data_IF_022650995730
#
_entry.id   IF_022650995730
#
_cell.length_a   1.000
_cell.length_b   1.000
_cell.length_c   1.000
_cell.angle_alpha   90.00
_cell.angle_beta   90.00
_cell.angle_gamma   90.00
#
_symmetry.space_group_name_H-M   'P 1'
#
loop_
_entity.id
_entity.type
_entity.pdbx_description
1 polymer ?
#
# COMPACT_ATOMS: atom_id res chain seq x y z
N UNK A 1 10.28 -19.06 -7.61
CA UNK A 1 9.29 -18.47 -7.29
C UNK A 1 8.73 -17.93 -5.86
N UNK A 2 8.05 -18.52 -5.05
CA UNK A 2 8.02 -18.72 -3.89
C UNK A 2 9.60 -18.03 -3.08
N UNK A 3 10.66 -18.90 -3.22
CA UNK A 3 11.63 -18.41 -2.80
C UNK A 3 12.20 -16.55 -3.03
N UNK A 4 11.84 -16.05 -4.21
CA UNK A 4 11.96 -15.13 -4.81
C UNK A 4 10.92 -13.88 -3.92
N UNK A 5 9.50 -14.99 -3.91
CA UNK A 5 8.82 -14.02 -2.87
C UNK A 5 9.28 -13.40 -1.53
N UNK A 6 10.04 -14.18 -0.77
CA UNK A 6 10.02 -14.60 0.16
C UNK A 6 11.47 -13.17 0.99
N UNK A 7 12.04 -13.20 -0.55
CA UNK A 7 13.20 -12.94 -0.46
C UNK A 7 12.94 -11.17 -0.48
N UNK A 8 12.46 -11.08 -1.42
CA UNK A 8 11.99 -9.59 -1.97
C UNK A 8 11.18 -9.09 -1.05
N UNK A 9 10.41 -10.14 -0.45
CA UNK A 9 9.66 -9.28 1.02
C UNK A 9 10.12 -8.85 2.78
N UNK A 10 11.12 -9.88 2.52
CA UNK A 10 11.98 -9.64 3.40
C UNK A 10 13.16 -8.74 3.21
N UNK A 11 13.71 -8.29 2.16
CA UNK A 11 14.84 -7.60 1.96
C UNK A 11 13.79 -5.54 1.78
N UNK A 12 12.77 -5.98 0.67
CA UNK A 12 12.49 -4.58 0.67
C UNK A 12 11.60 -4.50 1.55
N UNK A 13 10.78 -5.56 1.86
CA UNK A 13 9.30 -4.66 3.05
C UNK A 13 10.14 -4.58 4.72
N UNK A 14 10.92 -5.52 5.28
CA UNK A 14 11.30 -5.60 6.46
C UNK A 14 12.58 -5.22 6.33
N UNK A 15 13.36 -5.32 5.50
CA UNK A 15 14.95 -4.26 5.59
C UNK A 15 14.81 -3.20 5.30
N UNK A 16 14.69 -2.84 3.99
CA UNK A 16 14.67 -1.32 3.50
C UNK A 16 13.48 -1.03 4.12
N UNK A 17 12.19 -1.02 4.17
CA UNK A 17 11.04 -0.16 5.06
C UNK A 17 11.12 -0.04 6.37
N UNK A 18 11.66 -1.52 7.41
CA UNK A 18 10.59 -1.17 8.57
C UNK A 18 11.96 -1.00 9.35
N UNK A 19 13.39 -1.07 8.64
CA UNK A 19 14.67 -0.89 9.41
C UNK A 19 15.10 -0.21 8.85
N UNK A 20 15.66 0.08 7.79
CA UNK A 20 16.23 1.67 6.92
C UNK A 20 15.45 2.57 6.80
N UNK A 21 14.40 2.61 5.68
CA UNK A 21 13.86 3.69 5.47
C UNK A 21 12.77 4.36 6.67
N UNK A 22 12.27 3.66 7.73
CA UNK A 22 11.66 4.32 8.79
C UNK A 22 12.78 4.90 9.83
N UNK A 23 14.04 4.43 10.15
CA UNK A 23 14.81 5.01 10.74
C UNK A 23 15.13 6.56 10.52
N UNK A 24 15.63 7.19 9.30
CA UNK A 24 16.17 8.50 9.44
C UNK A 24 14.78 9.21 10.50
N UNK A 25 15.06 9.29 11.77
CA UNK A 25 13.81 10.45 12.47
C UNK A 25 14.17 11.77 12.24
N UNK A 26 13.18 12.58 11.91
CA UNK A 26 13.30 13.85 11.59
C UNK A 26 11.68 13.83 12.14
N UNK A 27 11.52 13.66 13.88
CA UNK A 27 10.43 13.85 14.66
C UNK A 27 8.76 13.37 14.31
N UNK A 28 9.51 12.31 13.72
CA UNK A 28 7.92 11.75 13.11
C UNK A 28 7.50 11.85 11.89
N UNK A 29 7.84 12.88 10.81
CA UNK A 29 8.07 13.38 9.50
C UNK A 29 8.50 11.89 8.38
N UNK A 30 8.15 11.48 8.39
CA UNK A 30 7.83 9.80 7.40
C UNK A 30 7.42 10.51 6.23
N UNK A 31 8.11 10.09 4.79
CA UNK A 31 7.27 9.69 3.63
C UNK A 31 8.17 10.40 2.70
N UNK A 32 8.09 10.35 1.48
CA UNK A 32 8.62 10.53 0.38
C UNK A 32 8.24 11.96 0.00
N UNK A 33 7.30 12.68 0.84
CA UNK A 33 6.60 13.89 0.73
C UNK A 33 6.96 14.47 1.63
N UNK A 34 7.21 14.24 3.22
CA UNK A 34 7.71 14.89 3.66
C UNK A 34 9.07 15.63 2.96
N UNK A 35 10.49 14.61 2.52
CA UNK A 35 11.58 14.60 1.45
C UNK A 35 11.18 16.10 0.71
N UNK A 36 9.98 15.97 -0.18
CA UNK A 36 9.93 16.47 -1.40
C UNK A 36 9.14 18.25 -0.67
N UNK A 37 8.20 18.01 0.08
CA UNK A 37 8.01 19.18 1.03
C UNK A 37 9.58 19.92 1.43
N UNK A 38 10.40 19.39 2.49
CA UNK A 38 11.54 20.29 3.19
C UNK A 38 12.42 20.76 1.82
N UNK A 39 12.34 19.68 0.34
CA UNK A 39 13.18 19.95 -0.64
C UNK A 39 12.41 21.51 -1.27
N UNK A 40 11.18 21.36 -1.33
CA UNK A 40 10.45 22.63 -2.02
C UNK A 40 10.61 23.89 -0.90
N UNK A 41 10.98 23.60 0.56
CA UNK A 41 10.72 24.44 1.25
C UNK A 41 12.33 25.13 1.69
N UNK A 42 13.35 24.43 0.91
CA UNK A 42 14.42 24.49 1.32
C UNK A 42 15.57 24.82 -0.19
N UNK A 43 14.98 24.71 -0.87
CA UNK A 43 15.34 25.16 -2.33
C UNK A 43 14.67 26.40 -2.59
N UNK A 44 15.49 27.36 -2.80
CA UNK A 44 14.33 28.72 -3.29
C UNK A 44 13.53 29.11 -4.81
N UNK A 45 12.63 28.16 -4.42
CA UNK A 45 12.18 27.93 -6.10
C UNK A 45 10.93 28.86 -6.22
N UNK A 46 10.13 29.64 -5.02
CA UNK A 46 9.42 30.47 -5.43
C UNK A 46 9.68 31.90 -5.93
N UNK A 47 11.09 32.44 -6.08
CA UNK A 47 11.38 33.39 -6.66
C UNK A 47 11.32 33.45 -8.07
N UNK A 48 11.62 32.67 -8.89
CA UNK A 48 11.46 32.52 -10.28
C UNK A 48 10.51 31.46 -11.17
N UNK A 49 9.64 31.13 -10.68
CA UNK A 49 8.25 30.12 -10.84
C UNK A 49 7.29 30.49 -10.67
N UNK A 50 7.18 31.92 -10.25
CA UNK A 50 5.96 32.26 -9.80
C UNK A 50 4.82 31.29 -8.96
N UNK A 51 5.52 30.47 -8.09
CA UNK A 51 4.69 29.84 -7.16
C UNK A 51 4.57 30.52 -6.11
N UNK A 52 2.97 31.26 -5.99
CA UNK A 52 3.12 32.21 -4.75
C UNK A 52 2.65 30.64 -3.61
N UNK A 53 3.51 30.83 -2.59
CA UNK A 53 2.91 30.29 -1.10
C UNK A 53 1.86 30.59 -0.79
N UNK A 54 0.70 30.36 -1.35
CA UNK A 54 -0.85 30.39 -0.58
C UNK A 54 -1.09 29.89 0.62
N UNK A 55 -0.31 30.65 1.85
CA UNK A 55 -0.60 30.39 3.38
C UNK A 55 -2.60 29.79 3.55
N UNK A 56 -2.83 29.02 3.61
CA UNK A 56 -4.17 29.08 3.73
C UNK A 56 -4.31 29.27 5.82
N UNK A 57 -5.11 30.64 5.86
CA UNK A 57 -5.34 31.01 6.96
C UNK A 57 -5.90 29.66 8.49
N UNK A 58 -5.92 28.39 7.70
CA UNK A 58 -6.09 27.40 8.42
C UNK A 58 -4.93 26.74 9.26
N UNK A 59 -3.74 27.29 8.14
CA UNK A 59 -2.46 26.72 8.61
C UNK A 59 -1.50 26.95 9.50
N UNK A 60 -1.86 28.22 10.03
CA UNK A 60 -1.14 29.13 11.30
C UNK A 60 -0.71 28.32 12.26
N UNK A 61 -2.00 27.58 12.93
CA UNK A 61 -1.74 27.12 14.23
C UNK A 61 -1.41 25.72 14.07
N UNK A 62 -0.48 25.17 12.77
CA UNK A 62 0.07 23.72 12.94
C UNK A 62 1.41 24.17 13.48
N UNK A 63 1.92 23.58 14.54
CA UNK A 63 3.42 23.99 14.92
C UNK A 63 4.45 22.82 14.06
N UNK A 64 4.05 22.23 13.04
CA UNK A 64 4.53 21.66 12.23
C UNK A 64 5.59 22.66 11.22
N UNK A 65 4.81 23.86 11.37
CA UNK A 65 5.65 24.74 10.48
C UNK A 65 6.97 25.56 11.25
N UNK A 66 7.64 25.14 12.11
CA UNK A 66 8.89 25.79 12.91
C UNK A 66 9.93 25.21 13.41
N UNK A 67 10.42 24.14 12.80
CA UNK A 67 11.27 23.34 13.21
C UNK A 67 11.92 23.81 11.59
N UNK A 68 13.35 24.58 11.81
CA UNK A 68 14.60 24.76 11.25
C UNK A 68 15.33 23.69 11.02
N UNK A 69 15.68 22.65 10.44
CA UNK A 69 16.63 21.56 10.12
C UNK A 69 17.36 22.46 9.40
N UNK A 70 18.90 22.44 9.63
CA UNK A 70 19.87 22.84 9.08
C UNK A 70 20.50 21.56 7.95
N UNK A 71 19.77 21.58 6.78
CA UNK A 71 20.23 21.52 5.74
C UNK A 71 21.97 21.91 5.08
N UNK A 72 22.43 20.84 5.39
CA UNK A 72 24.05 20.96 5.06
C UNK A 72 23.86 22.27 3.76
N UNK A 73 25.31 23.21 4.23
CA UNK A 73 25.09 24.20 3.23
C UNK A 73 25.69 24.14 2.24
N UNK A 74 27.02 22.67 1.67
CA UNK A 74 27.18 22.65 0.46
C UNK A 74 26.33 21.46 -0.31
N UNK A 75 25.69 21.28 0.10
CA UNK A 75 24.33 20.64 -1.30
C UNK A 75 23.70 21.81 -1.13
N UNK A 76 22.74 22.60 -0.79
CA UNK A 76 22.00 23.23 -0.66
C UNK A 76 22.80 24.34 -2.24
N UNK A 77 23.86 24.96 -1.81
CA UNK A 77 24.59 25.56 -2.67
C UNK A 77 24.72 25.05 -3.79
N UNK A 78 24.70 23.48 -4.26
CA UNK A 78 24.98 23.47 -5.19
C UNK A 78 23.87 23.46 -6.20
N UNK A 79 22.16 22.75 -5.50
CA UNK A 79 21.23 23.12 -5.81
C UNK A 79 21.07 24.33 -6.57
N UNK A 80 21.19 25.54 -5.90
CA UNK A 80 21.06 26.54 -5.83
C UNK A 80 21.89 27.45 -7.37
N UNK A 81 22.89 26.92 -8.00
CA UNK A 81 23.76 27.25 -8.86
C UNK A 81 23.54 26.74 -10.04
N UNK A 82 22.20 26.10 -10.46
CA UNK A 82 21.63 25.72 -11.42
C UNK A 82 20.59 25.38 -11.91
N UNK A 83 19.47 26.18 -13.00
CA UNK A 83 18.22 26.29 -12.99
C UNK A 83 17.51 25.08 -13.80
N UNK A 84 18.53 24.34 -14.60
CA UNK A 84 18.19 23.14 -15.51
C UNK A 84 18.07 21.63 -14.54
N UNK A 85 18.85 21.71 -12.98
CA UNK A 85 19.17 20.57 -12.00
C UNK A 85 17.59 21.25 -11.30
N UNK A 86 16.96 22.29 -11.02
CA UNK A 86 15.94 22.76 -10.73
C UNK A 86 14.75 21.84 -10.99
N UNK A 87 14.98 22.38 -12.50
CA UNK A 87 13.89 22.11 -13.31
C UNK A 87 13.57 20.17 -13.36
N UNK A 88 14.76 19.47 -13.52
CA UNK A 88 15.02 18.18 -13.70
C UNK A 88 14.37 17.58 -12.58
N UNK A 89 14.53 18.10 -11.13
CA UNK A 89 14.20 17.36 -9.94
C UNK A 89 13.09 17.91 -9.50
N UNK A 90 12.41 18.82 -10.21
CA UNK A 90 10.73 19.03 -10.09
C UNK A 90 9.80 18.04 -11.31
N UNK A 91 10.50 17.91 -12.65
CA UNK A 91 9.85 16.83 -13.15
C UNK A 91 9.77 15.47 -12.83
N UNK A 92 11.33 15.02 -11.81
CA UNK A 92 11.45 13.56 -11.71
C UNK A 92 10.28 13.69 -9.96
N UNK A 93 9.79 14.71 -9.44
CA UNK A 93 8.66 14.72 -8.30
C UNK A 93 7.43 14.75 -8.97
N UNK A 94 7.17 15.52 -10.24
CA UNK A 94 6.06 15.64 -10.74
C UNK A 94 5.10 14.45 -10.78
N UNK A 95 6.12 13.67 -11.84
CA UNK A 95 6.13 12.47 -12.47
C UNK A 95 5.83 11.61 -11.09
N UNK A 96 7.09 11.08 -10.43
CA UNK A 96 6.40 10.45 -9.01
C UNK A 96 5.68 11.05 -8.52
N UNK A 97 4.55 11.84 -8.39
CA UNK A 97 3.31 11.96 -7.66
C UNK A 97 2.00 12.03 -8.34
N UNK A 98 2.48 11.95 -9.71
CA UNK A 98 1.36 11.59 -10.58
C UNK A 98 1.24 9.81 -10.94
N UNK A 99 2.38 9.46 -10.36
CA UNK A 99 2.44 7.60 -10.39
C UNK A 99 1.58 7.30 -9.26
N UNK A 100 2.13 8.19 -8.31
CA UNK A 100 1.40 7.27 -6.84
C UNK A 100 -0.04 7.82 -6.74
N UNK A 101 -0.38 9.32 -7.57
CA UNK A 101 -1.72 9.53 -7.92
C UNK A 101 -2.86 7.88 -8.56
N UNK A 102 -1.82 7.74 -9.44
CA UNK A 102 -2.51 6.34 -10.38
C UNK A 102 -2.37 5.64 -9.44
N UNK A 103 -1.65 4.94 -8.50
CA UNK A 103 -1.49 3.60 -7.96
C UNK A 103 -2.65 3.91 -6.95
N UNK A 104 -2.91 5.10 -6.19
CA UNK A 104 -4.01 5.52 -5.63
C UNK A 104 -5.30 5.02 -6.02
N UNK A 105 -5.75 5.23 -7.44
CA UNK A 105 -6.74 5.36 -8.10
C UNK A 105 -6.85 3.61 -8.44
N UNK A 106 -5.78 2.67 -8.90
CA UNK A 106 -6.28 1.23 -9.37
C UNK A 106 -6.48 0.53 -8.46
N UNK A 107 -5.73 0.65 -7.59
CA UNK A 107 -5.11 -0.31 -6.59
C UNK A 107 -6.22 -0.44 -5.76
N UNK A 108 -7.03 0.31 -5.39
CA UNK A 108 -8.47 0.37 -4.42
C UNK A 108 -9.83 -0.63 -5.48
N UNK A 109 -9.76 -0.66 -7.19
CA UNK A 109 -10.23 -0.73 -7.76
C UNK A 109 -9.88 -2.39 -8.25
N UNK A 110 -8.61 -2.65 -8.48
CA UNK A 110 -8.20 -3.88 -8.54
C UNK A 110 -8.20 -5.14 -7.43
N UNK A 111 -8.11 -4.24 -6.10
CA UNK A 111 -8.41 -4.94 -4.88
C UNK A 111 -9.81 -5.45 -4.70
N UNK A 112 -11.11 -4.79 -4.90
CA UNK A 112 -12.02 -4.99 -4.45
C UNK A 112 -12.39 -6.23 -5.67
N UNK A 113 -12.20 -5.97 -6.85
CA UNK A 113 -12.52 -6.95 -7.92
C UNK A 113 -11.67 -8.12 -7.58
N UNK A 114 -10.67 -7.92 -7.34
CA UNK A 114 -9.65 -9.43 -6.92
C UNK A 114 -10.51 -10.16 -5.43
N UNK A 115 -11.28 -9.49 -4.42
CA UNK A 115 -11.87 -10.03 -3.53
C UNK A 115 -13.23 -10.80 -4.02
N UNK A 116 -13.88 -10.02 -4.45
CA UNK A 116 -15.29 -10.39 -5.27
C UNK A 116 -15.16 -11.27 -6.33
N UNK A 117 -14.14 -11.52 -7.04
CA UNK A 117 -13.76 -13.10 -8.11
C UNK A 117 -14.10 -14.37 -7.45
N UNK A 118 -13.79 -14.30 -6.06
CA UNK A 118 -13.90 -15.33 -4.90
C UNK A 118 -15.26 -16.11 -5.40
N UNK A 119 -16.78 -15.45 -5.31
CA UNK A 119 -17.87 -16.00 -5.73
C UNK A 119 -17.86 -16.63 -7.15
N UNK A 120 -16.97 -16.69 -8.07
CA UNK A 120 -16.94 -17.28 -9.29
C UNK A 120 -16.34 -18.43 -9.14
N UNK A 121 -15.15 -18.78 -8.13
CA UNK A 121 -14.65 -20.32 -7.92
C UNK A 121 -15.76 -21.14 -7.43
N UNK A 122 -16.71 -20.99 -6.95
CA UNK A 122 -17.59 -21.69 -6.75
C UNK A 122 -18.99 -21.84 -6.67
N UNK A 123 -19.48 -21.13 -8.07
CA UNK A 123 -20.91 -20.66 -8.69
C UNK A 123 -20.31 -21.13 -10.35
N UNK A 124 -20.21 -22.54 -10.76
CA UNK A 124 -20.52 -23.34 -12.03
C UNK A 124 -21.56 -22.56 -12.56
N UNK A 125 -22.34 -22.12 -12.05
CA UNK A 125 -24.33 -22.33 -12.56
C UNK A 125 -24.82 -20.93 -12.92
N UNK A 126 -24.21 -19.57 -13.09
CA UNK A 126 -24.28 -18.66 -12.95
C UNK A 126 -23.61 -18.15 -14.22
N UNK A 127 -24.37 -17.72 -15.07
CA UNK A 127 -24.06 -17.47 -16.69
C UNK A 127 -22.81 -16.15 -16.51
N UNK A 128 -22.27 -16.08 -17.09
CA UNK A 128 -21.05 -14.82 -17.00
C UNK A 128 -21.63 -13.19 -17.35
N UNK A 129 -22.51 -13.51 -18.03
CA UNK A 129 -23.36 -12.08 -18.10
C UNK A 129 -24.34 -11.73 -16.86
N UNK A 130 -25.21 -12.63 -16.27
CA UNK A 130 -25.88 -12.65 -14.58
C UNK A 130 -24.78 -12.02 -13.38
N UNK A 131 -23.30 -12.91 -13.53
CA UNK A 131 -22.24 -13.01 -13.01
C UNK A 131 -22.13 -11.57 -12.77
N UNK A 132 -21.56 -10.84 -13.87
CA UNK A 132 -21.02 -9.43 -14.14
C UNK A 132 -22.01 -8.40 -13.35
N UNK A 133 -22.97 -9.01 -14.03
CA UNK A 133 -23.95 -7.55 -13.61
C UNK A 133 -24.42 -7.57 -11.90
N UNK A 134 -24.33 -8.89 -11.67
CA UNK A 134 -24.73 -9.13 -9.98
C UNK A 134 -23.70 -8.59 -9.13
N UNK A 135 -22.12 -8.56 -9.70
CA UNK A 135 -20.97 -8.97 -8.80
C UNK A 135 -20.87 -7.37 -8.92
N UNK A 136 -21.16 -6.37 -9.95
CA UNK A 136 -20.96 -5.00 -10.37
C UNK A 136 -21.86 -3.89 -9.44
N UNK A 137 -22.77 -5.14 -9.26
CA UNK A 137 -24.05 -4.34 -8.71
C UNK A 137 -23.52 -4.38 -6.65
N UNK A 138 -22.84 -5.58 -6.60
CA UNK A 138 -22.32 -5.85 -5.23
C UNK A 138 -21.11 -5.04 -5.17
N UNK A 139 -20.38 -4.90 -5.96
CA UNK A 139 -18.91 -3.67 -5.54
C UNK A 139 -19.39 -2.64 -5.84
N UNK A 140 -20.20 -1.81 -6.46
CA UNK A 140 -20.49 -0.43 -6.17
C UNK A 140 -21.85 -0.39 -5.28
N UNK A 141 -22.08 -1.33 -4.52
CA UNK A 141 -22.94 -0.95 -3.38
C UNK A 141 -21.68 -0.92 -2.27
N UNK A 142 -20.77 -1.64 -2.08
CA UNK A 142 -19.82 -1.89 -1.21
C UNK A 142 -19.28 -0.42 -1.27
N UNK A 143 -18.51 0.49 -2.61
CA UNK A 143 -18.07 1.66 -2.62
C UNK A 143 -19.24 2.47 -1.93
N UNK A 144 -19.88 2.17 -2.06
CA UNK A 144 -21.25 3.59 -2.13
C UNK A 144 -21.32 3.60 -0.55
N UNK A 145 -21.22 2.41 0.39
CA UNK A 145 -21.80 2.36 1.44
C UNK A 145 -20.02 2.49 2.13
N UNK A 146 -19.03 2.48 1.68
CA UNK A 146 -17.63 3.04 2.12
C UNK A 146 -17.81 4.69 2.25
N UNK A 147 -18.64 5.03 0.85
CA UNK A 147 -18.06 6.58 0.76
C UNK A 147 -19.34 6.93 1.89
N UNK A 148 -20.23 6.47 2.29
CA UNK A 148 -21.09 6.78 3.21
C UNK A 148 -20.75 6.46 4.29
N UNK A 149 -20.10 5.59 4.63
CA UNK A 149 -19.52 5.59 5.75
C UNK A 149 -18.69 6.61 6.16
N UNK A 150 -17.18 6.90 5.38
CA UNK A 150 -16.34 8.15 5.61
C UNK A 150 -17.26 9.99 6.30
N UNK A 151 -18.65 9.67 5.94
CA UNK A 151 -19.20 10.98 6.59
C UNK A 151 -18.96 11.32 8.00
N UNK A 152 -18.63 10.14 8.95
CA UNK A 152 -18.81 9.85 10.16
C UNK A 152 -17.49 10.19 10.45
N UNK A 153 -16.78 10.81 9.89
CA UNK A 153 -15.41 10.98 10.53
C UNK A 153 -14.30 9.89 10.51
N UNK A 154 -12.69 9.75 9.58
CA UNK A 154 -12.13 9.14 9.88
C UNK A 154 -11.39 8.32 11.02
N UNK A 155 -11.18 8.96 11.95
CA UNK A 155 -10.78 8.99 13.60
C UNK A 155 -11.50 7.63 13.72
N UNK A 156 -13.09 7.88 13.69
CA UNK A 156 -13.91 6.99 14.31
C UNK A 156 -13.73 5.74 13.60
N UNK A 157 -13.59 6.02 12.18
CA UNK A 157 -13.65 4.52 10.85
C UNK A 157 -12.84 3.75 11.27
N UNK A 158 -11.12 4.44 11.60
CA UNK A 158 -9.83 3.92 11.73
C UNK A 158 -10.07 2.64 12.61
N UNK A 159 -10.73 3.12 14.12
CA UNK A 159 -11.11 2.16 15.29
C UNK A 159 -11.83 0.97 14.60
N UNK A 160 -12.58 1.04 13.84
CA UNK A 160 -13.68 -0.94 13.24
C UNK A 160 -12.53 -0.77 12.24
N UNK A 161 -12.09 -0.40 11.69
CA UNK A 161 -10.92 -1.05 10.67
C UNK A 161 -9.76 -1.84 11.50
N UNK A 162 -9.36 -1.71 12.40
CA UNK A 162 -8.06 -2.24 12.91
C UNK A 162 -8.62 -3.95 13.37
N UNK A 163 -10.14 -4.22 14.06
CA UNK A 163 -9.88 -5.60 14.43
C UNK A 163 -10.56 -6.69 12.71
N UNK A 164 -11.22 -6.00 11.95
CA UNK A 164 -11.10 -6.36 10.36
C UNK A 164 -9.91 -6.80 10.02
N UNK A 165 -8.71 -6.05 10.26
CA UNK A 165 -7.31 -6.54 9.49
C UNK A 165 -7.07 -7.05 10.31
N UNK A 166 -6.74 -7.65 11.58
CA UNK A 166 -6.06 -8.36 12.61
C UNK A 166 -6.99 -9.39 12.02
N UNK A 167 -8.56 -9.80 12.09
CA UNK A 167 -9.06 -11.08 11.47
C UNK A 167 -8.81 -11.07 10.23
N UNK A 168 -8.26 -10.64 9.17
CA UNK A 168 -8.08 -10.57 8.03
C UNK A 168 -6.70 -11.30 8.28
N UNK A 169 -5.52 -11.19 8.16
CA UNK A 169 -4.37 -11.46 8.50
C UNK A 169 -4.19 -12.70 9.61
N UNK A 170 -4.72 -13.07 10.89
CA UNK A 170 -4.74 -14.10 11.54
C UNK A 170 -5.28 -15.49 10.60
N UNK A 171 -6.62 -14.92 9.94
CA UNK A 171 -7.36 -16.05 9.18
C UNK A 171 -6.40 -16.58 8.08
N UNK A 172 -5.63 -15.71 7.23
CA UNK A 172 -4.77 -16.22 6.06
C UNK A 172 -3.69 -17.10 6.59
N UNK A 173 -2.62 -16.25 7.98
CA UNK A 173 -1.77 -16.96 8.44
C UNK A 173 -2.66 -18.24 9.20
N UNK A 174 -3.43 -18.69 9.16
CA UNK A 174 -4.29 -19.88 9.97
C UNK A 174 -4.51 -21.00 8.95
N UNK A 175 -4.96 -20.43 7.95
CA UNK A 175 -5.38 -21.25 6.80
C UNK A 175 -4.25 -21.36 5.71
N UNK A 176 -2.74 -20.55 5.54
CA UNK A 176 -1.28 -20.87 5.16
C UNK A 176 -1.31 -21.74 5.72
N UNK A 177 -1.01 -21.92 7.46
CA UNK A 177 -0.18 -22.91 8.78
C UNK A 177 -0.94 -24.33 8.31
N UNK A 178 -2.37 -24.63 7.55
CA UNK A 178 -3.47 -25.60 7.48
C UNK A 178 -2.34 -26.05 6.45
N UNK A 179 -2.62 -25.24 5.22
CA UNK A 179 -2.01 -26.10 4.00
C UNK A 179 -0.66 -25.76 3.95
N UNK A 180 -0.01 -25.23 4.78
CA UNK A 180 1.48 -25.96 5.01
C UNK A 180 1.51 -27.73 5.55
N UNK A 181 0.86 -27.56 6.87
CA UNK A 181 0.60 -29.16 7.55
C UNK A 181 0.05 -30.54 6.47
N UNK A 182 -1.48 -29.70 6.11
CA UNK A 182 -1.92 -30.81 4.76
C UNK A 182 -1.12 -31.28 3.68
N UNK A 183 -0.74 -30.21 3.39
CA UNK A 183 0.22 -30.40 1.96
C UNK A 183 1.33 -30.71 1.93
N UNK A 184 2.20 -29.86 2.37
CA UNK A 184 4.07 -30.35 2.27
C UNK A 184 4.56 -29.82 3.74
N UNK A 185 4.43 -30.75 5.33
CA UNK A 185 4.70 -30.04 6.37
C UNK A 185 6.08 -30.27 6.11
N UNK A 186 6.94 -31.57 5.70
CA UNK A 186 8.69 -31.87 5.74
C UNK A 186 8.90 -30.71 5.26
N UNK A 187 8.58 -30.04 4.04
CA UNK A 187 9.38 -28.84 3.30
C UNK A 187 8.94 -27.43 3.24
N UNK A 188 8.21 -27.33 3.84
CA UNK A 188 7.56 -25.70 4.35
C UNK A 188 8.98 -25.04 4.27
N UNK A 189 9.65 -24.53 5.02
CA UNK A 189 10.52 -24.35 4.98
C UNK A 189 11.78 -23.95 3.93
N UNK A 190 11.49 -24.83 2.65
CA UNK A 190 12.23 -24.68 2.05
C UNK A 190 12.89 -23.20 1.04
N UNK A 191 11.31 -22.66 1.18
CA UNK A 191 11.37 -21.54 0.53
C UNK A 191 12.15 -20.42 0.68
N UNK A 192 12.79 -20.50 2.19
CA UNK A 192 13.52 -19.68 2.60
C UNK A 192 15.39 -19.82 1.93
N UNK A 193 15.70 -20.58 1.31
CA UNK A 193 16.97 -21.10 0.81
C UNK A 193 17.18 -19.87 -0.34
N UNK A 194 18.29 -19.50 -0.37
CA UNK A 194 18.47 -18.46 -1.79
C UNK A 194 19.08 -19.48 -2.90
N UNK A 195 19.35 -20.50 -2.95
CA UNK A 195 19.46 -21.25 -3.83
C UNK A 195 18.62 -21.95 -4.74
N UNK A 196 17.46 -21.74 -4.39
CA UNK A 196 15.98 -21.65 -5.42
C UNK A 196 16.07 -20.63 -6.05
N UNK A 197 15.89 -19.66 -5.74
CA UNK A 197 16.45 -18.29 -6.91
C UNK A 197 17.21 -18.82 -8.12
N UNK A 198 18.71 -19.05 -7.42
CA UNK A 198 19.45 -19.37 -8.55
C UNK A 198 19.17 -20.57 -9.65
N UNK A 199 18.58 -21.49 -9.26
CA UNK A 199 17.99 -22.67 -9.80
C UNK A 199 16.59 -21.87 -10.54
N UNK A 200 15.80 -21.33 -10.59
CA UNK A 200 14.78 -21.07 -10.71
C UNK A 200 15.39 -19.60 -12.16
N UNK A 201 15.67 -18.76 -12.29
CA UNK A 201 16.75 -17.96 -12.92
C UNK A 201 17.25 -18.90 -14.16
N UNK A 202 18.27 -19.98 -13.66
CA UNK A 202 19.27 -20.78 -14.49
C UNK A 202 17.90 -21.78 -15.29
N UNK A 203 17.29 -22.16 -14.75
CA UNK A 203 16.23 -22.71 -15.35
C UNK A 203 14.80 -22.18 -16.85
N UNK A 204 14.81 -21.46 -16.16
CA UNK A 204 13.22 -20.14 -16.62
C UNK A 204 14.10 -19.52 -17.63
N UNK A 205 15.32 -18.69 -17.74
CA UNK A 205 15.97 -18.12 -18.50
C UNK A 205 15.19 -16.59 -18.93
N UNK A 206 15.07 -15.98 -19.94
CA UNK A 206 13.61 -15.34 -20.06
C UNK A 206 12.00 -14.64 -19.46
N UNK A 207 11.84 -16.23 -19.51
CA UNK A 207 10.13 -16.09 -18.84
C UNK A 207 10.65 -15.88 -17.16
N UNK A 208 12.06 -16.03 -16.91
CA UNK A 208 12.09 -15.76 -15.12
C UNK A 208 12.46 -14.69 -15.24
N UNK A 209 12.45 -13.61 -16.13
CA UNK A 209 12.19 -12.29 -15.79
C UNK A 209 11.15 -11.77 -15.94
N UNK A 210 10.26 -11.97 -16.36
CA UNK A 210 8.77 -11.61 -16.75
C UNK A 210 8.25 -11.66 -15.57
N UNK A 211 8.15 -12.67 -15.03
CA UNK A 211 7.79 -13.40 -14.05
C UNK A 211 8.01 -12.33 -12.57
N UNK A 212 9.48 -11.92 -12.57
CA UNK A 212 9.93 -10.72 -11.84
C UNK A 212 8.75 -9.61 -11.53
N UNK A 213 8.36 -9.21 -12.42
CA UNK A 213 6.96 -8.19 -12.28
C UNK A 213 5.82 -8.72 -11.70
N UNK A 214 5.21 -10.23 -11.42
CA UNK A 214 4.55 -10.89 -10.41
C UNK A 214 5.21 -10.56 -9.11
N UNK A 215 5.97 -10.85 -8.86
CA UNK A 215 6.68 -10.75 -7.84
C UNK A 215 6.92 -9.56 -7.15
N UNK A 216 7.21 -8.44 -8.01
CA UNK A 216 7.73 -7.13 -7.19
C UNK A 216 6.08 -6.29 -7.23
N UNK A 217 4.90 -7.15 -7.45
CA UNK A 217 3.11 -6.66 -7.44
C UNK A 217 3.03 -7.05 -5.56
N UNK A 218 4.09 -7.96 -5.23
CA UNK A 218 3.79 -8.18 -3.61
C UNK A 218 4.29 -7.14 -3.04
N UNK A 219 5.23 -6.46 -3.61
CA UNK A 219 5.48 -5.29 -2.17
C UNK A 219 4.95 -3.81 -2.45
N UNK A 220 4.21 -3.46 -3.81
CA UNK A 220 3.85 -2.39 -3.73
C UNK A 220 2.78 -1.64 -2.61
N UNK A 221 2.27 -2.74 -1.92
CA UNK A 221 1.79 -1.91 -0.78
C UNK A 221 2.40 -1.10 0.69
N UNK A 222 4.12 -2.15 0.38
CA UNK A 222 5.20 -1.09 1.08
C UNK A 222 5.65 0.40 0.94
N UNK A 223 5.60 0.82 -0.33
CA UNK A 223 4.91 2.05 -0.35
C UNK A 223 3.89 3.25 0.45
N UNK A 224 2.59 2.19 0.34
CA UNK A 224 1.99 3.16 1.17
C UNK A 224 2.11 3.11 2.54
N UNK A 225 2.58 1.83 3.51
CA UNK A 225 2.85 2.16 4.66
C UNK A 225 4.10 3.21 4.98
N UNK A 226 5.08 3.34 3.88
CA UNK A 226 5.34 5.04 4.13
C UNK A 226 5.05 6.30 3.76
N UNK A 227 3.95 6.36 3.06
CA UNK A 227 3.08 7.51 3.24
C UNK A 227 2.37 7.87 4.50
N UNK A 228 2.23 6.37 5.27
CA UNK A 228 1.44 6.54 6.57
C UNK A 228 2.25 7.17 7.64
N UNK A 229 3.38 6.87 7.53
CA UNK A 229 4.53 7.50 8.81
C UNK A 229 3.95 9.07 8.91
N UNK A 230 3.20 10.37 7.87
CA UNK A 230 2.47 11.16 8.68
C UNK A 230 1.27 11.40 9.39
N UNK A 231 0.79 9.77 9.60
CA UNK A 231 -0.72 9.79 10.68
C UNK A 231 -0.28 8.76 11.97
N UNK A 232 0.74 7.84 11.57
CA UNK A 232 1.18 7.05 13.00
C UNK A 232 2.30 6.87 13.36
N UNK A 233 2.63 6.36 15.05
CA UNK A 233 3.92 6.55 14.90
C UNK A 233 4.79 5.29 14.23
N UNK A 234 6.01 5.74 14.31
CA UNK A 234 7.11 4.82 13.35
C UNK A 234 7.12 3.58 14.06
N UNK A 235 7.55 3.69 15.75
CA UNK A 235 7.19 2.30 16.49
C UNK A 235 5.99 1.41 16.20
N UNK A 236 4.97 1.96 16.39
CA UNK A 236 3.36 1.17 16.03
C UNK A 236 3.58 0.47 14.47
N UNK A 237 3.86 0.93 13.61
CA UNK A 237 4.24 0.72 12.27
C UNK A 237 5.27 -0.46 12.71
N UNK A 238 6.14 -0.08 12.63
CA UNK A 238 7.55 -1.22 12.90
C UNK A 238 6.90 -2.73 13.70
N UNK A 239 6.13 -2.54 14.85
CA UNK A 239 5.58 -3.52 15.42
C UNK A 239 4.45 -3.94 14.53
N UNK A 240 3.47 -3.51 14.23
CA UNK A 240 2.32 -3.78 13.33
C UNK A 240 3.40 -4.78 12.07
N UNK A 241 3.62 -4.35 11.46
CA UNK A 241 4.55 -4.98 10.07
C UNK A 241 5.21 -6.25 10.74
N UNK A 242 6.29 -6.24 11.62
CA UNK A 242 7.02 -7.21 11.85
C UNK A 242 6.41 -8.44 12.39
N UNK A 243 5.46 -8.04 13.62
CA UNK A 243 4.75 -8.92 14.08
C UNK A 243 3.62 -9.29 13.81
N UNK A 244 3.05 -8.76 13.06
CA UNK A 244 1.49 -9.07 12.47
C UNK A 244 1.28 -9.79 11.02
N UNK A 245 2.03 -8.44 10.50
CA UNK A 245 1.67 -8.30 8.87
C UNK A 245 2.68 -9.50 7.87
N UNK A 246 4.06 -9.19 7.98
CA UNK A 246 4.93 -10.02 7.71
C UNK A 246 4.76 -11.87 7.98
N UNK A 247 4.62 -11.97 8.78
CA UNK A 247 4.78 -13.30 9.15
C UNK A 247 3.37 -13.75 9.00
N UNK A 248 2.46 -13.10 8.66
CA UNK A 248 1.10 -13.70 7.92
C UNK A 248 1.19 -13.77 6.70
N UNK A 249 2.08 -12.33 5.98
CA UNK A 249 2.12 -12.59 4.25
C UNK A 249 2.87 -14.01 3.83
N UNK A 250 4.44 -14.27 5.20
CA UNK A 250 4.88 -15.20 4.74
C UNK A 250 4.52 -16.85 4.79
N UNK A 251 3.39 -17.03 5.90
CA UNK A 251 2.67 -18.46 6.13
C UNK A 251 1.71 -18.52 4.72
N UNK A 252 1.18 -17.48 4.27
CA UNK A 252 0.06 -16.96 3.40
C UNK A 252 0.40 -17.70 2.10
N UNK A 253 1.72 -16.66 1.63
CA UNK A 253 2.51 -17.90 0.41
C UNK A 253 2.75 -19.17 0.36
N UNK A 254 3.41 -19.10 1.42
CA UNK A 254 3.99 -20.58 2.10
C UNK A 254 2.76 -21.84 1.55
N UNK A 255 1.44 -21.26 2.42
CA UNK A 255 0.61 -22.53 2.21
C UNK A 255 -0.02 -22.51 1.46
N UNK A 256 0.05 -21.23 -0.12
CA UNK A 256 -0.48 -21.32 -1.31
C UNK A 256 0.46 -22.04 -1.68
N UNK A 257 2.31 -22.10 -1.70
CA UNK A 257 3.03 -22.82 -2.66
C UNK A 257 3.02 -24.04 -1.87
N UNK A 258 2.75 -24.76 -0.97
CA UNK A 258 2.31 -25.76 -0.46
C UNK A 258 1.16 -27.09 -1.16
N UNK A 259 0.11 -26.32 -0.86
CA UNK A 259 -1.06 -25.75 -1.73
C UNK A 259 -0.95 -26.25 -3.26
N UNK A 260 -0.06 -25.12 -4.07
CA UNK A 260 -0.45 -25.48 -5.07
C UNK A 260 1.19 -26.49 -6.06
N UNK A 261 1.64 -26.73 -5.30
CA UNK A 261 2.58 -28.31 -5.82
C UNK A 261 1.75 -29.83 -5.60
N UNK A 262 0.43 -29.71 -5.24
CA UNK A 262 -0.19 -30.52 -5.36
C UNK A 262 -1.23 -30.28 -6.45
N UNK A 263 -1.50 -29.39 -7.00
CA UNK A 263 -3.06 -28.80 -7.61
C UNK A 263 -2.32 -27.71 -8.70
N UNK A 264 -1.50 -28.05 -9.83
CA UNK A 264 -0.58 -27.03 -10.33
C UNK A 264 -1.69 -26.26 -11.07
N UNK A 265 -2.85 -26.86 -11.52
CA UNK A 265 -4.06 -26.12 -12.51
C UNK A 265 -4.91 -25.23 -11.58
N UNK A 266 -4.19 -25.02 -10.71
CA UNK A 266 -5.58 -24.01 -10.14
C UNK A 266 -4.76 -22.32 -9.82
N UNK A 267 -3.45 -22.10 -10.62
CA UNK A 267 -2.73 -21.36 -10.69
C UNK A 267 -3.77 -19.55 -10.21
N UNK A 268 -4.38 -19.79 -10.62
CA UNK A 268 -5.66 -18.11 -11.32
C UNK A 268 -6.53 -18.14 -10.04
N UNK A 269 -6.95 -18.99 -8.86
CA UNK A 269 -7.71 -19.07 -8.60
C UNK A 269 -6.94 -19.57 -7.12
N UNK A 270 -5.65 -19.61 -6.34
CA UNK A 270 -5.18 -19.86 -5.48
C UNK A 270 -5.62 -19.54 -4.57
N UNK A 271 -5.74 -18.62 -4.17
CA UNK A 271 -6.46 -18.02 -2.80
C UNK A 271 -7.66 -18.63 -2.11
N UNK A 272 -8.67 -18.42 -3.10
CA UNK A 272 -9.80 -19.45 -2.87
C UNK A 272 -9.77 -20.54 -2.98
N UNK A 273 -9.02 -21.43 -3.93
CA UNK A 273 -9.02 -23.05 -4.06
C UNK A 273 -8.47 -23.70 -2.80
N UNK A 274 -7.56 -22.90 -2.20
CA UNK A 274 -6.58 -23.56 -1.05
C UNK A 274 -7.59 -22.95 0.41
N UNK A 275 -8.35 -22.43 0.36
CA UNK A 275 -9.29 -22.26 1.78
C UNK A 275 -10.06 -23.41 2.12
N UNK A 276 -10.67 -23.95 2.92
CA UNK A 276 -10.79 -25.11 3.47
C UNK A 276 -12.85 -24.81 3.19
N UNK A 277 -13.48 -25.98 2.80
CA UNK A 277 -14.62 -26.07 2.15
C UNK A 277 -15.47 -25.08 3.70
N UNK A 278 -15.55 -25.68 4.57
CA UNK A 278 -16.31 -25.12 6.07
C UNK A 278 -16.16 -23.59 5.89
N UNK A 279 -15.12 -22.64 5.94
CA UNK A 279 -14.53 -21.88 6.44
C UNK A 279 -14.35 -20.43 5.14
N UNK A 280 -14.60 -21.06 3.97
CA UNK A 280 -15.37 -20.40 3.07
C UNK A 280 -15.36 -19.28 2.49
N UNK A 281 -16.89 -19.42 3.22
CA UNK A 281 -17.77 -18.01 3.30
C UNK A 281 -17.10 -17.19 4.30
N UNK A 282 -17.27 -17.48 5.48
CA UNK A 282 -16.57 -16.48 6.47
C UNK A 282 -15.34 -15.60 6.04
N UNK A 283 -13.95 -17.10 5.50
CA UNK A 283 -13.46 -15.92 4.39
C UNK A 283 -13.49 -15.55 3.47
N UNK A 284 -14.11 -15.78 2.83
CA UNK A 284 -14.97 -13.96 1.53
C UNK A 284 -15.22 -12.78 2.17
N UNK A 285 -16.04 -13.38 3.24
CA UNK A 285 -16.66 -12.27 3.52
C UNK A 285 -15.39 -10.94 4.36
N UNK A 286 -14.56 -12.19 5.39
CA UNK A 286 -13.17 -10.94 5.97
C UNK A 286 -12.65 -10.77 4.72
N UNK A 287 -11.87 -11.31 3.82
CA UNK A 287 -11.35 -10.77 2.39
C UNK A 287 -11.83 -9.61 1.82
N UNK A 288 -13.01 -9.44 1.53
CA UNK A 288 -13.64 -8.32 0.87
C UNK A 288 -13.77 -7.30 1.91
N UNK A 289 -14.06 -7.65 2.99
CA UNK A 289 -14.15 -6.39 4.23
C UNK A 289 -12.57 -6.02 4.62
N UNK A 290 -11.71 -6.66 4.36
CA UNK A 290 -9.91 -6.07 3.89
C UNK A 290 -9.92 -6.07 2.99
N UNK A 291 -10.25 -5.97 1.45
CA UNK A 291 -9.72 -5.17 0.31
C UNK A 291 -10.64 -4.04 0.59
N UNK A 292 -11.87 -3.49 0.98
CA UNK A 292 -12.21 -2.65 1.31
C UNK A 292 -11.87 -1.47 1.98
N UNK A 293 -11.53 -1.86 3.38
CA UNK A 293 -10.50 -0.90 4.16
C UNK A 293 -9.26 -0.86 3.45
N UNK A 294 -8.54 -1.43 3.10
CA UNK A 294 -7.19 -1.50 2.37
C UNK A 294 -7.37 -0.22 1.15
N UNK A 295 -8.08 -0.62 0.18
CA UNK A 295 -8.81 0.48 -0.62
C UNK A 295 -8.75 1.97 -0.08
N UNK A 296 -9.71 1.99 1.14
CA UNK A 296 -9.70 2.99 2.10
C UNK A 296 -8.48 4.34 2.43
N UNK A 297 -7.71 3.50 3.31
CA UNK A 297 -6.58 3.58 3.12
C UNK A 297 -5.47 4.79 2.35
N UNK A 298 -5.38 3.58 1.05
CA UNK A 298 -5.33 4.10 0.05
C UNK A 298 -5.14 4.98 -1.05
N UNK A 299 -6.65 5.88 -0.67
CA UNK A 299 -7.66 6.55 -1.04
C UNK A 299 -7.03 8.13 -0.38
N UNK A 300 -7.08 7.83 0.84
CA UNK A 300 -7.06 8.76 1.93
C UNK A 300 -5.70 9.07 2.07
N UNK A 301 -4.56 7.92 1.81
CA UNK A 301 -3.35 8.45 1.19
C UNK A 301 -3.43 9.91 -0.26
N UNK A 302 -3.62 8.87 -1.24
CA UNK A 302 -3.60 9.84 -2.18
C UNK A 302 -4.18 11.31 -2.14
N UNK A 303 -5.60 11.42 -1.33
CA UNK A 303 -5.85 12.83 -1.23
C UNK A 303 -5.20 13.90 -0.32
N UNK A 304 -4.21 13.35 0.67
CA UNK A 304 -3.56 13.84 1.09
C UNK A 304 -2.33 14.37 0.14
N UNK A 305 -1.79 13.36 -0.61
CA UNK A 305 -0.64 13.76 -1.77
C UNK A 305 -1.17 14.97 -2.19
N UNK A 306 -2.19 15.08 -2.97
CA UNK A 306 -3.28 15.98 -3.69
C UNK A 306 -3.18 17.64 -2.90
N UNK A 307 -3.87 17.28 -1.91
CA UNK A 307 -3.45 18.45 -1.09
C UNK A 307 -1.86 18.72 -0.75
N UNK A 308 -1.02 18.06 -0.29
CA UNK A 308 0.32 18.45 -0.39
C UNK A 308 1.51 19.17 -1.95
N UNK A 309 0.54 18.79 -2.88
CA UNK A 309 0.29 19.21 -4.54
C UNK A 309 -0.17 20.81 -4.68
N UNK A 310 -1.21 20.78 -3.87
CA UNK A 310 -2.31 22.30 -4.27
C UNK A 310 -1.21 22.78 -3.02
N UNK A 311 -0.47 22.77 -2.02
CA UNK A 311 0.33 23.77 -1.28
C UNK A 311 1.19 24.40 -2.09
N UNK A 312 2.07 23.58 -2.80
CA UNK A 312 3.50 23.92 -3.65
C UNK A 312 2.98 24.04 -5.01
N UNK A 313 1.53 24.82 -5.56
CA UNK A 313 0.52 25.46 -6.52
C UNK A 313 1.16 24.28 -7.85
N UNK A 314 1.08 23.19 -7.42
CA UNK A 314 1.32 22.07 -8.64
C UNK A 314 -0.07 21.03 -9.06
N UNK A 315 -0.96 21.55 -8.53
CA UNK A 315 -2.34 20.84 -8.69
C UNK A 315 -3.48 22.35 -8.38
N UNK A 316 -4.43 21.85 -9.49
CA UNK A 316 -5.57 23.25 -9.30
C UNK A 316 -6.35 23.05 -8.22
N UNK A 317 -6.46 24.39 -8.13
CA UNK A 317 -8.06 24.60 -6.54
C UNK A 317 -8.89 23.78 -6.52
N UNK A 318 -8.86 22.21 -5.75
CA UNK A 318 -9.85 21.53 -5.29
C UNK A 318 -10.44 22.14 -3.83
N UNK A 319 -11.85 21.88 -3.64
CA UNK A 319 -12.55 22.21 -2.42
C UNK A 319 -11.92 20.85 -1.63
N UNK A 320 -11.47 20.81 -0.11
CA UNK A 320 -11.20 19.77 0.21
C UNK A 320 -11.61 20.15 1.61
N UNK A 321 -12.03 19.39 2.44
CA UNK A 321 -12.87 19.61 3.43
C UNK A 321 -12.21 18.16 4.70
N UNK A 322 -11.77 19.11 5.79
CA UNK A 322 -10.94 17.85 7.12
C UNK A 322 -11.83 17.26 7.66
N UNK A 323 -12.30 15.89 8.03
CA UNK A 323 -12.53 15.29 8.22
C UNK A 323 -12.43 15.09 10.34
N UNK A 324 -11.20 15.64 10.47
CA UNK A 324 -10.98 15.06 11.73
C UNK A 324 -9.97 16.09 12.43
N UNK A 325 -10.23 17.08 13.44
CA UNK A 325 -9.48 18.01 14.02
C UNK A 325 -8.26 17.88 15.03
N UNK A 326 -7.97 16.66 14.89
CA UNK A 326 -6.85 16.05 15.45
C UNK A 326 -5.56 15.26 14.24
N UNK A 327 -6.20 15.19 13.49
CA UNK A 327 -5.01 14.46 12.33
C UNK A 327 -4.77 15.01 10.78
N UNK A 328 -4.37 15.65 10.04
CA UNK A 328 -4.21 16.57 9.20
C UNK A 328 -4.81 15.71 7.47
N UNK A 329 -3.86 14.63 7.28
CA UNK A 329 -4.00 13.82 6.29
C UNK A 329 -5.67 12.97 6.23
N UNK A 330 -6.39 13.16 7.09
CA UNK A 330 -7.78 13.11 7.47
C UNK A 330 -8.36 13.61 6.49
N UNK A 331 -9.13 13.34 5.04
CA UNK A 331 -9.33 14.97 4.40
C UNK A 331 -10.22 14.18 3.49
N UNK A 332 -10.96 14.79 3.43
CA UNK A 332 -12.78 14.43 2.02
C UNK A 332 -12.70 15.78 1.06
N UNK A 333 -12.73 15.32 0.00
CA UNK A 333 -13.37 16.46 -1.46
C UNK A 333 -14.29 15.76 -1.53
N UNK A 334 -15.81 16.25 -1.64
CA UNK A 334 -17.10 16.28 -1.79
C UNK A 334 -17.36 16.16 -3.11
#
# INVERSE_FOLDING_TARGET
MLSLIFWTLTTIGLIKYVTIVLRPDNHGEGGTFALYSLLCRHINFGRKIGIQNTRLESDVNLTYYSTRMALQSKTKKFFEKSPKIQSFFISIVLVGTSMVIGDGALTPAISVVSAVQGFQSRSDKITQSKLLTSLGHYISCNFIALFLFQRFGTSKVSFSFSPIMLLWFTSTASIGVYNAIKYYPTAFFKFISQDFIYIFFKNNGTTGWELLGTVVLCITGAEAMFTDLGHFNKTSIQMAFSFLVYPALILTYGGQGAFLIKNPDKLSTTFYSSVPTPVFWPMFIIATLAAIVASQALISASFSIIKQSMALGCFPRVNMIHTSNKHEGQIYSP
#
